data_IF_010902283771
#
_entry.id   IF_010902283771
#
_cell.length_a   1.000
_cell.length_b   1.000
_cell.length_c   1.000
_cell.angle_alpha   90.00
_cell.angle_beta   90.00
_cell.angle_gamma   90.00
#
_symmetry.space_group_name_H-M   'P 1'
#
loop_
_entity.id
_entity.type
_entity.pdbx_description
1 polymer ?
#
# COMPACT_ATOMS: atom_id res chain seq x y z
N UNK A 1 -9.46 13.44 25.88
CA UNK A 1 -9.23 13.36 24.19
C UNK A 1 -9.47 12.18 23.87
N UNK A 2 -10.00 12.67 21.96
CA UNK A 2 -9.73 11.28 20.85
C UNK A 2 -9.23 10.38 21.28
N UNK A 3 -9.53 9.18 21.12
CA UNK A 3 -8.73 7.66 21.30
C UNK A 3 -9.20 7.58 19.76
N UNK A 4 -7.56 6.92 19.68
CA UNK A 4 -6.73 6.34 18.24
C UNK A 4 -6.67 4.62 18.45
N UNK A 5 -7.26 4.39 17.72
CA UNK A 5 -7.27 2.51 17.33
C UNK A 5 -6.44 2.68 15.76
N UNK A 6 -5.05 1.87 16.21
CA UNK A 6 -3.93 1.84 15.15
C UNK A 6 -4.87 0.30 14.74
N UNK A 7 -4.57 -0.01 13.48
CA UNK A 7 -5.16 -1.29 12.78
C UNK A 7 -3.98 -1.54 11.31
N UNK A 8 -3.34 -3.19 12.07
CA UNK A 8 -2.21 -3.73 11.28
C UNK A 8 -2.50 -4.82 10.43
N UNK A 9 -2.65 -4.87 9.36
CA UNK A 9 -2.41 -6.53 8.75
C UNK A 9 -1.29 -6.73 8.30
N UNK A 10 -1.19 -7.99 8.22
CA UNK A 10 0.13 -8.58 8.73
C UNK A 10 0.36 -10.03 8.20
N UNK A 11 1.01 -10.76 7.12
CA UNK A 11 1.66 -12.03 6.63
C UNK A 11 3.39 -11.94 6.76
N UNK A 12 3.90 -12.73 7.46
CA UNK A 12 5.11 -12.77 7.58
C UNK A 12 5.84 -11.79 6.88
N UNK A 13 5.62 -10.53 7.97
CA UNK A 13 6.28 -9.90 8.25
C UNK A 13 7.49 -9.85 9.59
N UNK A 14 8.13 -10.63 9.79
CA UNK A 14 9.03 -10.57 10.57
C UNK A 14 9.81 -9.60 11.03
N UNK A 15 10.48 -9.07 9.84
CA UNK A 15 11.45 -8.19 9.61
C UNK A 15 10.94 -7.03 9.54
N UNK A 16 9.81 -6.50 9.67
CA UNK A 16 9.00 -5.48 9.49
C UNK A 16 8.42 -5.03 10.81
N UNK A 17 8.04 -5.82 11.20
CA UNK A 17 6.69 -5.78 12.32
C UNK A 17 7.09 -5.32 13.61
N UNK A 18 7.94 -5.44 13.81
CA UNK A 18 8.76 -4.37 15.45
C UNK A 18 8.87 -3.20 15.08
N UNK A 19 9.65 -2.18 14.18
CA UNK A 19 9.79 -1.09 13.56
C UNK A 19 8.38 -1.09 13.11
N UNK A 20 7.41 -1.25 12.42
CA UNK A 20 6.41 -0.78 12.09
C UNK A 20 5.44 0.10 13.84
N UNK A 21 5.29 -1.63 14.29
CA UNK A 21 4.49 -0.91 15.97
C UNK A 21 5.09 -0.38 17.20
N UNK A 22 6.48 -0.22 16.73
CA UNK A 22 7.48 0.67 17.84
C UNK A 22 6.70 1.93 17.03
N UNK A 23 6.38 2.22 16.09
CA UNK A 23 6.77 3.62 15.72
C UNK A 23 4.84 3.92 15.46
N UNK A 24 4.31 3.60 16.59
CA UNK A 24 2.53 3.36 16.56
C UNK A 24 2.50 3.39 18.27
N UNK A 25 3.52 3.07 19.17
CA UNK A 25 3.26 2.52 20.54
C UNK A 25 2.84 3.67 21.20
N UNK A 26 2.30 4.86 20.45
CA UNK A 26 1.85 6.01 21.26
C UNK A 26 0.32 5.90 21.00
N UNK A 27 -0.14 5.26 20.32
CA UNK A 27 -1.72 5.27 20.14
C UNK A 27 -2.22 4.48 21.35
N UNK A 28 -3.79 4.91 21.74
CA UNK A 28 -4.74 4.20 22.55
C UNK A 28 -4.96 2.57 22.74
N UNK A 29 -4.74 2.22 21.64
CA UNK A 29 -5.00 1.06 21.25
C UNK A 29 -4.36 0.36 19.67
N UNK A 30 -3.50 -0.64 19.38
CA UNK A 30 -2.91 -1.76 18.66
C UNK A 30 -3.98 -2.47 18.46
N UNK A 31 -4.81 -2.95 16.79
CA UNK A 31 -5.52 -4.18 16.53
C UNK A 31 -4.45 -4.73 15.61
N UNK A 32 -3.29 -6.02 15.28
CA UNK A 32 -3.03 -6.95 14.56
C UNK A 32 -3.85 -7.70 14.16
N UNK A 33 -4.53 -8.11 12.74
CA UNK A 33 -4.79 -9.32 12.35
C UNK A 33 -3.64 -9.84 11.48
N UNK A 34 -3.55 -11.04 11.74
CA UNK A 34 -2.66 -11.93 10.79
C UNK A 34 -3.45 -12.83 10.01
N UNK A 35 -2.89 -12.98 8.83
CA UNK A 35 -3.16 -13.93 7.64
C UNK A 35 -2.57 -14.69 7.52
N UNK A 36 -1.98 -16.05 8.24
CA UNK A 36 -1.37 -17.45 8.54
C UNK A 36 0.52 -17.12 8.60
N UNK A 37 1.19 -15.96 9.56
CA UNK A 37 2.05 -15.97 9.50
C UNK A 37 3.12 -17.20 9.43
N UNK A 38 3.64 -17.57 8.86
CA UNK A 38 5.16 -18.71 9.46
C UNK A 38 5.93 -18.80 10.12
N UNK A 39 6.43 -17.26 9.98
CA UNK A 39 7.51 -17.01 10.60
C UNK A 39 7.05 -16.27 12.40
N UNK A 40 8.30 -15.32 12.59
CA UNK A 40 8.33 -14.85 14.15
C UNK A 40 7.09 -13.65 14.13
N UNK A 41 6.43 -13.35 12.99
CA UNK A 41 5.47 -11.73 12.56
C UNK A 41 4.69 -11.52 14.04
N UNK A 42 4.15 -13.05 14.77
CA UNK A 42 2.93 -13.04 15.87
C UNK A 42 3.25 -12.81 16.92
N UNK A 43 4.68 -13.47 17.20
CA UNK A 43 5.23 -13.46 18.94
C UNK A 43 5.77 -12.53 18.77
N UNK A 44 6.79 -11.21 17.53
CA UNK A 44 7.03 -10.07 18.17
C UNK A 44 5.69 -9.33 17.97
N UNK A 45 4.64 -9.18 17.57
CA UNK A 45 3.42 -8.62 17.56
C UNK A 45 2.82 -8.59 19.58
N UNK A 46 2.94 -9.95 19.68
CA UNK A 46 2.76 -10.07 20.81
C UNK A 46 3.08 -9.10 22.14
N UNK A 47 4.87 -8.89 22.00
CA UNK A 47 5.16 -7.90 22.42
C UNK A 47 4.79 -6.58 22.83
N UNK A 48 3.94 -5.91 22.13
CA UNK A 48 3.13 -4.67 21.46
C UNK A 48 1.98 -4.78 21.92
N UNK A 49 0.98 -5.61 21.49
CA UNK A 49 -0.35 -6.08 21.82
C UNK A 49 -0.96 -6.88 22.53
N UNK A 50 -2.05 -7.38 22.82
CA UNK A 50 -2.92 -8.53 23.12
C UNK A 50 -3.55 -8.56 21.89
N UNK A 51 -4.19 -7.47 21.30
CA UNK A 51 -5.48 -7.45 20.16
C UNK A 51 -4.59 -8.13 19.04
N UNK A 52 -4.56 -9.61 18.95
CA UNK A 52 -4.11 -10.04 17.92
C UNK A 52 -4.93 -11.43 17.47
N UNK A 53 -4.97 -11.04 16.10
CA UNK A 53 -6.86 -11.80 15.51
C UNK A 53 -5.81 -12.52 14.26
N UNK A 54 -6.33 -13.67 14.34
CA UNK A 54 -5.83 -14.77 13.29
C UNK A 54 -7.32 -15.01 12.44
N UNK A 55 -7.14 -14.57 10.81
CA UNK A 55 -8.00 -15.05 10.01
C UNK A 55 -7.34 -15.64 8.55
N UNK A 56 -8.33 -16.34 7.78
CA UNK A 56 -8.02 -16.56 6.62
C UNK A 56 -7.80 -15.89 5.78
N UNK A 57 -6.87 -15.46 5.42
CA UNK A 57 -6.52 -14.85 3.77
C UNK A 57 -7.84 -14.58 2.70
N UNK A 58 -9.06 -13.79 2.75
CA UNK A 58 -9.76 -13.43 1.94
C UNK A 58 -9.42 -12.02 0.91
N UNK A 59 -8.31 -11.45 0.75
CA UNK A 59 -8.13 -10.05 0.44
C UNK A 59 -7.99 -8.73 1.53
N UNK A 60 -7.33 -7.86 0.89
CA UNK A 60 -6.72 -7.03 1.52
C UNK A 60 -8.51 -6.06 1.96
N UNK A 61 -9.07 -5.88 1.71
CA UNK A 61 -10.32 -4.95 1.83
C UNK A 61 -11.28 -5.97 2.97
N UNK A 62 -11.03 -7.13 2.88
CA UNK A 62 -11.90 -8.00 3.62
C UNK A 62 -11.17 -8.13 5.34
N UNK A 63 -9.79 -7.93 5.22
CA UNK A 63 -8.79 -8.12 6.11
C UNK A 63 -9.02 -6.96 7.00
N UNK A 64 -9.10 -5.57 6.22
CA UNK A 64 -9.06 -4.36 6.53
C UNK A 64 -10.30 -4.22 7.48
N UNK A 65 -11.41 -4.43 6.93
CA UNK A 65 -12.37 -4.49 7.45
C UNK A 65 -12.81 -5.29 8.84
N UNK A 66 -12.30 -6.54 8.55
CA UNK A 66 -12.20 -6.95 10.13
C UNK A 66 -11.42 -6.61 10.86
N UNK A 67 -10.21 -5.94 11.05
CA UNK A 67 -9.46 -5.35 11.72
C UNK A 67 -9.84 -3.80 12.10
N UNK A 68 -11.20 -2.92 11.01
CA UNK A 68 -11.23 -2.08 11.72
C UNK A 68 -12.34 -2.34 12.57
N UNK A 69 -13.53 -3.73 12.63
CA UNK A 69 -14.58 -3.32 13.29
C UNK A 69 -14.15 -4.53 14.28
N UNK A 70 -12.58 -4.66 14.98
CA UNK A 70 -12.31 -5.40 16.25
C UNK A 70 -12.12 -4.05 16.88
N UNK A 71 -11.61 -2.53 16.33
CA UNK A 71 -10.86 -1.46 16.49
C UNK A 71 -12.37 -0.78 17.35
N UNK A 72 -11.72 -0.19 18.95
CA UNK A 72 -12.55 -0.07 19.85
C UNK A 72 -12.93 1.50 20.08
N UNK A 73 -11.85 2.42 18.99
CA UNK A 73 -11.96 3.87 19.05
C UNK A 73 -12.67 4.38 18.11
N UNK A 74 -12.91 5.83 17.93
CA UNK A 74 -13.82 6.54 16.76
C UNK A 74 -12.90 6.84 15.69
N UNK A 75 -11.31 7.05 16.18
CA UNK A 75 -10.22 7.14 15.15
C UNK A 75 -9.41 6.30 14.80
N UNK A 76 -9.58 5.64 13.49
CA UNK A 76 -8.55 4.13 13.31
C UNK A 76 -7.78 5.15 12.35
N UNK A 77 -6.29 4.47 12.66
CA UNK A 77 -5.04 4.51 11.77
C UNK A 77 -4.76 3.18 11.05
N UNK A 78 -4.56 3.30 9.79
CA UNK A 78 -4.79 1.97 9.55
C UNK A 78 -2.99 2.43 8.44
N UNK A 79 -2.13 1.64 9.24
CA UNK A 79 -0.73 1.32 8.74
C UNK A 79 -0.56 -0.28 8.05
N UNK A 80 0.30 -0.13 7.46
CA UNK A 80 0.53 -1.51 6.70
C UNK A 80 1.54 -2.03 7.76
N UNK A 81 2.25 -3.50 7.61
CA UNK A 81 3.37 -3.81 8.15
C UNK A 81 4.63 -3.26 8.32
N UNK A 82 4.61 -2.98 7.00
CA UNK A 82 6.06 -2.60 6.57
C UNK A 82 6.15 -1.02 6.43
N UNK A 83 5.18 -0.08 6.87
CA UNK A 83 4.87 1.28 6.90
C UNK A 83 5.45 1.56 8.55
N UNK A 84 5.92 2.74 8.79
CA UNK A 84 6.43 3.72 9.70
C UNK A 84 6.06 5.38 9.75
N UNK A 85 5.88 5.44 10.65
CA UNK A 85 4.78 6.69 11.23
C UNK A 85 6.24 7.15 11.74
N UNK A 86 6.59 8.62 11.11
CA UNK A 86 7.39 9.58 11.36
C UNK A 86 7.05 10.33 13.19
N UNK A 87 7.68 10.76 13.53
CA UNK A 87 7.34 12.02 14.91
C UNK A 87 6.84 12.57 14.38
N UNK A 88 7.01 13.93 12.96
CA UNK A 88 6.51 14.55 12.33
C UNK A 88 5.00 14.25 11.76
N UNK A 89 4.61 13.14 11.24
CA UNK A 89 3.24 12.47 11.13
C UNK A 89 2.53 12.28 12.74
N UNK A 90 2.99 11.65 13.64
CA UNK A 90 2.42 11.57 14.88
C UNK A 90 2.05 12.63 15.02
N UNK A 91 2.84 13.81 14.81
CA UNK A 91 2.48 14.77 16.18
C UNK A 91 1.16 15.80 15.10
N UNK A 92 1.54 15.66 13.99
CA UNK A 92 0.30 16.13 13.17
C UNK A 92 -0.88 15.61 13.21
N UNK A 93 -0.95 14.07 13.13
CA UNK A 93 -1.97 13.50 13.89
C UNK A 93 -2.73 13.35 14.81
N UNK A 94 -1.88 13.48 16.43
CA UNK A 94 -2.41 14.09 17.51
C UNK A 94 -3.00 15.47 17.31
N UNK A 95 -2.68 16.37 16.42
CA UNK A 95 -3.06 17.48 16.64
C UNK A 95 -4.56 17.79 16.12
N UNK A 96 -4.89 17.50 14.58
CA UNK A 96 -5.70 16.76 13.86
C UNK A 96 -6.83 16.21 14.92
N UNK A 97 -6.47 14.87 15.21
CA UNK A 97 -7.55 14.36 16.10
C UNK A 97 -8.18 15.15 17.22
N UNK A 98 -7.69 15.82 17.50
CA UNK A 98 -8.16 17.11 19.14
C UNK A 98 -8.82 17.93 18.67
N UNK A 99 -8.79 18.58 17.14
CA UNK A 99 -9.14 19.43 16.32
C UNK A 99 -11.04 19.29 16.97
N UNK A 100 -11.77 20.51 17.22
CA UNK A 100 -13.24 20.62 16.88
C UNK A 100 -13.71 20.20 15.49
N UNK A 101 -12.74 20.71 14.84
CA UNK A 101 -12.68 21.29 13.12
C UNK A 101 -11.82 20.04 11.96
N UNK A 102 -12.03 18.68 12.96
CA UNK A 102 -11.53 17.43 12.59
C UNK A 102 -12.55 17.02 11.16
N UNK A 103 -12.11 16.83 9.95
CA UNK A 103 -12.37 16.40 9.09
C UNK A 103 -12.62 14.48 9.43
N UNK A 104 -13.66 13.99 8.23
CA UNK A 104 -13.88 12.58 8.75
C UNK A 104 -12.49 11.33 8.37
N UNK A 105 -11.91 11.96 7.25
CA UNK A 105 -10.83 11.39 7.03
C UNK A 105 -9.54 12.25 6.29
N UNK A 106 -8.13 11.85 6.28
CA UNK A 106 -7.20 11.96 6.29
C UNK A 106 -6.24 11.37 4.93
N UNK A 107 -6.05 11.52 3.80
CA UNK A 107 -4.94 11.58 3.26
C UNK A 107 -3.54 11.95 3.73
N UNK A 108 -2.33 10.58 3.59
CA UNK A 108 -1.32 10.54 4.22
C UNK A 108 -0.26 10.71 2.84
N UNK A 109 0.94 11.27 2.73
CA UNK A 109 1.39 11.17 1.70
C UNK A 109 2.65 10.01 1.79
N UNK A 110 2.36 9.09 1.28
CA UNK A 110 3.50 7.40 1.39
C UNK A 110 4.35 8.02 0.84
N UNK A 111 6.25 7.49 1.45
CA UNK A 111 7.36 7.40 0.70
C UNK A 111 7.67 6.26 0.74
N UNK A 112 8.02 5.85 -0.17
CA UNK A 112 8.97 4.68 -0.33
C UNK A 112 10.04 4.67 -0.06
N UNK A 113 10.43 3.47 0.32
CA UNK A 113 12.19 3.05 0.06
C UNK A 113 12.07 1.97 -0.92
N UNK A 114 12.94 2.16 -1.71
CA UNK A 114 13.35 1.24 -3.41
C UNK A 114 15.09 0.85 -3.25
N UNK A 115 15.59 -0.40 -2.84
CA UNK A 115 16.52 -0.83 -2.63
C UNK A 115 17.88 0.45 -1.60
N UNK A 116 16.95 0.43 -0.78
CA UNK A 116 17.52 1.05 0.67
C UNK A 116 17.34 2.80 0.11
N UNK A 117 17.10 3.06 -1.37
CA UNK A 117 16.96 4.76 -1.18
C UNK A 117 15.47 5.08 -1.35
N UNK A 118 15.25 6.51 -0.32
CA UNK A 118 13.64 6.96 -0.55
C UNK A 118 13.61 7.46 -1.61
N UNK A 119 12.73 7.46 -2.21
CA UNK A 119 11.84 7.53 -4.11
C UNK A 119 11.22 9.07 -3.39
N UNK A 120 11.71 10.24 -4.05
CA UNK A 120 11.25 11.64 -4.08
C UNK A 120 10.62 11.75 -5.59
N UNK A 121 11.15 11.39 -6.47
CA UNK A 121 10.08 11.60 -7.91
C UNK A 121 9.41 10.55 -8.40
N UNK A 122 10.08 10.50 -10.04
CA UNK A 122 9.11 9.33 -10.86
C UNK A 122 7.53 9.41 -10.53
N UNK A 123 6.93 10.00 -9.81
CA UNK A 123 5.70 9.93 -9.37
C UNK A 123 5.43 8.72 -8.65
N UNK A 124 6.76 8.46 -7.54
CA UNK A 124 6.36 7.81 -6.64
C UNK A 124 6.10 8.64 -5.29
N UNK A 125 6.22 9.79 -5.10
CA UNK A 125 6.10 10.54 -4.51
C UNK A 125 5.67 12.02 -4.32
N UNK A 126 4.18 12.82 -4.22
CA UNK A 126 3.55 11.92 -3.21
C UNK A 126 2.77 11.18 -3.94
N UNK A 127 2.77 9.89 -2.92
CA UNK A 127 1.87 8.64 -2.98
C UNK A 127 0.56 8.91 -1.70
N UNK A 128 -0.50 9.66 -2.37
CA UNK A 128 -1.36 9.69 -1.33
C UNK A 128 -2.30 8.55 -1.07
N UNK A 129 -1.94 8.04 0.28
CA UNK A 129 -3.23 7.15 0.94
C UNK A 129 -3.75 7.58 2.08
N UNK A 130 -5.46 6.90 2.05
CA UNK A 130 -6.64 7.36 2.94
C UNK A 130 -6.05 6.50 4.30
N UNK A 131 -5.40 6.76 5.22
CA UNK A 131 -4.76 6.18 6.25
C UNK A 131 -5.46 6.32 7.56
N UNK A 132 -5.74 8.09 7.62
CA UNK A 132 -6.64 8.48 9.39
C UNK A 132 -7.93 8.74 8.80
N UNK A 133 -9.16 8.22 9.56
CA UNK A 133 -10.37 8.62 9.63
C UNK A 133 -11.26 8.46 10.93
N UNK A 134 -12.35 8.77 10.61
CA UNK A 134 -13.40 8.14 11.78
C UNK A 134 -14.42 7.01 11.48
N UNK A 135 -14.08 6.19 12.38
CA UNK A 135 -14.51 4.27 12.22
C UNK A 135 -15.66 4.29 11.67
N UNK A 136 -17.16 5.34 11.77
CA UNK A 136 -18.39 5.45 11.85
C UNK A 136 -18.33 5.65 10.12
N UNK A 137 -17.60 6.69 9.66
CA UNK A 137 -18.12 7.35 8.64
C UNK A 137 -16.71 6.69 7.31
N UNK A 138 -16.31 5.25 7.61
CA UNK A 138 -15.69 4.66 6.53
C UNK A 138 -15.93 3.33 6.39
N UNK A 139 -16.01 3.04 5.02
CA UNK A 139 -15.82 1.30 5.18
C UNK A 139 -14.67 1.04 3.47
N UNK A 140 -13.89 -0.17 3.82
CA UNK A 140 -13.29 -0.84 3.02
C UNK A 140 -13.86 -1.07 2.18
N UNK A 141 -13.72 -0.48 0.56
CA UNK A 141 -14.07 -1.77 -0.30
C UNK A 141 -13.42 -3.35 -0.81
N UNK A 142 -14.56 -4.46 -1.23
CA UNK A 142 -13.84 -5.63 -1.03
C UNK A 142 -13.20 -6.02 -2.66
N UNK A 143 -12.81 -4.66 -3.12
CA UNK A 143 -11.34 -4.85 -3.95
C UNK A 143 -10.49 -5.87 -3.53
N UNK A 144 -10.22 -7.34 -4.64
CA UNK A 144 -9.00 -8.20 -4.05
C UNK A 144 -7.81 -7.48 -4.23
N UNK A 145 -7.50 -6.31 -4.97
CA UNK A 145 -6.18 -6.03 -5.17
C UNK A 145 -6.14 -4.96 -4.91
N UNK A 146 -7.10 -3.41 -5.06
CA UNK A 146 -7.08 -2.34 -5.37
C UNK A 146 -7.97 -2.04 -4.03
N UNK A 147 -7.96 -2.41 -2.88
CA UNK A 147 -8.61 -1.98 -1.59
C UNK A 147 -8.38 -0.26 -1.31
N UNK A 148 -9.52 0.38 -1.59
CA UNK A 148 -9.68 1.27 -0.73
C UNK A 148 -10.53 1.26 0.17
N UNK A 149 -10.38 2.79 1.55
CA UNK A 149 -10.99 3.34 2.16
C UNK A 149 -12.10 4.52 1.58
N UNK A 150 -13.33 3.93 1.88
CA UNK A 150 -14.63 5.21 1.25
C UNK A 150 -15.01 5.76 2.22
N UNK A 151 -14.86 7.18 2.59
CA UNK A 151 -15.38 8.18 3.78
C UNK A 151 -16.23 8.57 3.43
N UNK A 152 -17.45 8.59 3.99
CA UNK A 152 -18.53 9.63 3.84
C UNK A 152 -18.43 10.51 4.63
N UNK A 153 -18.32 12.04 4.11
CA UNK A 153 -17.56 13.09 4.88
C UNK A 153 -16.50 13.97 4.13
N UNK A 154 -16.19 14.71 4.78
CA UNK A 154 -14.93 15.92 4.30
C UNK A 154 -13.88 15.05 4.57
N UNK A 155 -12.44 15.14 3.14
CA UNK A 155 -11.55 14.13 3.66
C UNK A 155 -10.12 15.70 3.24
N UNK A 156 -9.31 15.77 4.27
CA UNK A 156 -8.60 16.49 4.32
C UNK A 156 -6.86 15.48 3.71
N UNK A 157 -5.38 16.51 3.45
CA UNK A 157 -4.41 15.77 3.58
C UNK A 157 -3.33 16.33 4.40
N UNK A 158 -2.51 15.04 5.15
CA UNK A 158 -1.50 15.42 5.73
C UNK A 158 -0.21 15.97 4.35
N UNK A 159 0.81 16.53 5.49
CA UNK A 159 2.44 17.09 4.95
C UNK A 159 2.75 16.05 5.23
N UNK A 160 3.07 15.86 6.59
CA UNK A 160 3.86 14.62 7.25
C UNK A 160 3.84 13.40 6.07
N UNK A 161 5.20 12.62 6.36
CA UNK A 161 5.05 11.54 5.37
C UNK A 161 4.76 10.03 6.30
N UNK A 162 4.07 8.96 5.78
CA UNK A 162 4.14 7.98 6.17
C UNK A 162 5.28 7.09 5.44
N UNK A 163 6.75 6.47 6.01
CA UNK A 163 7.57 5.86 5.63
C UNK A 163 7.10 4.27 4.92
N UNK A 164 7.30 3.68 4.38
CA UNK A 164 7.16 2.56 3.16
C UNK A 164 8.40 1.32 2.84
N UNK A 165 8.54 0.47 3.39
CA UNK A 165 10.08 0.31 3.51
C UNK A 165 9.43 -1.32 2.01
N UNK A 166 9.27 -1.16 0.90
CA UNK A 166 8.23 -1.74 0.03
C UNK A 166 9.36 -2.93 -0.19
N UNK A 167 10.29 -2.30 -1.10
CA UNK A 167 11.05 -3.71 -1.54
C UNK A 167 13.01 -3.35 -1.49
N UNK A 168 13.20 -4.12 -0.53
CA UNK A 168 14.47 -4.38 -0.20
C UNK A 168 15.49 -4.77 -1.22
N UNK A 169 14.73 -5.63 -1.76
CA UNK A 169 15.83 -6.46 -2.73
C UNK A 169 15.37 -6.31 -4.16
N UNK A 170 15.93 -6.19 -5.37
CA UNK A 170 15.31 -6.35 -6.43
C UNK A 170 14.74 -7.58 -6.63
N UNK A 171 15.26 -8.59 -6.39
CA UNK A 171 14.56 -10.10 -6.61
C UNK A 171 12.69 -10.31 -6.10
N UNK A 172 12.82 -9.29 -4.50
CA UNK A 172 11.98 -8.88 -3.94
C UNK A 172 10.81 -8.38 -5.18
N UNK A 173 11.71 -7.60 -5.47
CA UNK A 173 10.48 -6.40 -6.31
C UNK A 173 10.12 -6.87 -7.35
N UNK A 174 10.94 -7.86 -8.42
CA UNK A 174 10.58 -8.82 -9.33
C UNK A 174 9.71 -9.70 -9.01
N UNK A 175 9.26 -10.47 -7.84
CA UNK A 175 8.66 -11.38 -7.65
C UNK A 175 7.23 -11.01 -7.26
N UNK A 176 7.11 -9.34 -6.95
CA UNK A 176 6.05 -8.52 -6.87
C UNK A 176 5.65 -8.45 -8.23
N UNK A 177 6.78 -8.02 -9.25
CA UNK A 177 5.98 -7.73 -10.17
C UNK A 177 5.65 -8.70 -10.93
N UNK A 178 6.09 -9.84 -10.86
CA UNK A 178 5.69 -10.79 -11.66
C UNK A 178 4.44 -11.41 -11.20
N UNK A 179 3.77 -11.20 -10.16
CA UNK A 179 2.26 -11.55 -9.08
C UNK A 179 1.41 -10.38 -10.12
N UNK A 180 1.52 -8.88 -9.74
CA UNK A 180 0.69 -8.06 -10.06
C UNK A 180 1.06 -8.17 -11.46
N UNK A 181 1.54 -8.32 -12.36
CA UNK A 181 1.48 -8.20 -14.21
C UNK A 181 0.66 -9.65 -14.49
N UNK A 182 0.70 -10.66 -13.71
CA UNK A 182 -0.33 -11.62 -14.12
C UNK A 182 -1.82 -11.13 -13.55
N UNK A 183 -2.21 -10.97 -12.00
CA UNK A 183 -3.57 -10.47 -11.57
C UNK A 183 -4.02 -8.99 -12.45
N UNK A 184 -3.09 -8.11 -13.15
CA UNK A 184 -3.82 -7.11 -13.90
C UNK A 184 -3.50 -7.67 -15.43
N UNK A 185 -3.01 -8.67 -15.79
CA UNK A 185 -3.57 -8.95 -17.42
C UNK A 185 -4.69 -10.16 -17.11
N UNK A 186 -5.12 -11.09 -16.30
CA UNK A 186 -5.95 -11.46 -16.06
C UNK A 186 -7.40 -10.16 -15.67
N UNK A 187 -7.52 -9.46 -15.37
CA UNK A 187 -8.57 -8.47 -14.78
C UNK A 187 -8.70 -7.69 -15.89
N UNK A 188 -7.60 -7.48 -16.97
CA UNK A 188 -8.00 -6.62 -18.35
C UNK A 188 -8.94 -8.10 -19.37
N UNK A 189 -8.25 -9.12 -19.22
CA UNK A 189 -9.01 -10.29 -20.22
C UNK A 189 -10.21 -10.42 -19.82
N UNK A 190 -10.87 -10.19 -18.38
CA UNK A 190 -12.16 -10.74 -17.93
C UNK A 190 -12.78 -9.41 -18.62
N UNK A 191 -12.16 -8.53 -18.62
CA UNK A 191 -13.03 -7.06 -18.97
C UNK A 191 -13.15 -6.96 -20.65
N UNK A 192 -12.78 -8.08 -20.94
CA UNK A 192 -12.53 -8.00 -22.45
C UNK A 192 -12.29 -7.49 -23.40
N UNK A 193 -10.67 -6.83 -22.64
CA UNK A 193 -9.64 -6.85 -23.32
C UNK A 193 -8.47 -7.08 -24.09
N UNK A 194 -8.03 -6.64 -25.10
CA UNK A 194 -7.17 -7.63 -26.11
C UNK A 194 -6.18 -6.64 -26.31
N UNK A 195 -4.87 -7.20 -26.37
CA UNK A 195 -3.69 -6.44 -26.38
C UNK A 195 -3.29 -6.48 -28.41
N UNK A 196 -2.72 -5.34 -28.27
CA UNK A 196 -2.47 -4.74 -29.63
C UNK A 196 -0.67 -4.88 -29.74
N UNK A 197 0.17 -5.09 -30.77
CA UNK A 197 1.34 -5.00 -30.76
C UNK A 197 1.81 -3.36 -30.48
N UNK A 198 1.30 -2.75 -30.78
CA UNK A 198 1.49 -1.04 -30.34
C UNK A 198 1.16 -1.43 -28.20
N UNK A 199 0.59 -2.09 -27.66
CA UNK A 199 0.26 -1.67 -26.35
C UNK A 199 1.52 -2.57 -25.62
N UNK A 200 2.24 -3.24 -26.67
CA UNK A 200 3.57 -4.43 -26.01
C UNK A 200 4.30 -3.28 -26.19
N UNK A 201 4.78 -2.34 -27.74
CA UNK A 201 5.73 -1.65 -27.83
C UNK A 201 6.45 -0.52 -27.23
N UNK A 202 4.86 0.07 -27.50
CA UNK A 202 5.05 1.62 -27.17
C UNK A 202 4.67 2.27 -25.35
N UNK A 203 3.97 1.61 -25.17
CA UNK A 203 3.37 1.79 -23.83
C UNK A 203 4.34 1.67 -22.75
N UNK A 204 5.45 0.56 -22.77
CA UNK A 204 6.66 0.56 -22.08
C UNK A 204 7.38 2.01 -21.76
N UNK A 205 7.82 2.03 -23.23
CA UNK A 205 8.64 3.42 -23.45
C UNK A 205 8.14 4.60 -22.61
N UNK A 206 6.41 4.53 -22.88
CA UNK A 206 6.31 6.29 -22.96
C UNK A 206 6.02 5.68 -21.02
N UNK A 207 5.73 5.14 -20.21
CA UNK A 207 5.99 4.52 -19.10
C UNK A 207 7.54 5.18 -18.83
N UNK A 208 8.47 4.62 -19.08
CA UNK A 208 9.92 4.99 -18.97
C UNK A 208 10.06 6.33 -19.09
N UNK A 209 9.67 7.22 -20.31
CA UNK A 209 10.00 8.58 -20.58
C UNK A 209 9.39 9.31 -19.65
N UNK A 210 7.88 9.24 -19.40
CA UNK A 210 6.93 9.81 -18.26
C UNK A 210 7.54 9.58 -16.66
N UNK A 211 7.94 8.48 -16.48
CA UNK A 211 8.70 8.66 -15.04
C UNK A 211 10.41 9.52 -15.03
N UNK A 212 10.88 8.91 -15.95
CA UNK A 212 12.17 9.30 -15.85
C UNK A 212 12.27 10.86 -15.83
N UNK A 213 12.23 11.32 -17.27
CA UNK A 213 12.22 12.46 -17.78
C UNK A 213 10.89 13.82 -17.12
N UNK A 214 9.66 13.19 -17.83
CA UNK A 214 8.59 14.28 -17.05
C UNK A 214 8.43 14.59 -15.82
N UNK A 215 8.43 13.42 -14.52
CA UNK A 215 8.44 13.14 -13.45
C UNK A 215 9.73 13.47 -12.67
N UNK A 216 10.61 13.74 -13.21
CA UNK A 216 12.50 14.21 -13.05
C UNK A 216 12.30 12.41 -12.29
N UNK A 217 12.36 11.72 -12.53
CA UNK A 217 12.84 10.45 -11.86
C UNK A 217 14.63 10.51 -12.26
N UNK A 218 14.89 11.04 -12.76
CA UNK A 218 16.50 11.40 -12.66
C UNK A 218 17.04 11.62 -11.28
N UNK A 219 16.60 12.80 -11.02
CA UNK A 219 16.52 13.59 -10.38
C UNK A 219 17.23 11.89 -8.60
N UNK A 220 16.51 10.92 -8.66
CA UNK A 220 16.76 10.26 -8.16
C UNK A 220 18.22 9.06 -8.06
N UNK A 221 18.22 9.42 -9.13
CA UNK A 221 20.03 8.96 -9.75
C UNK A 221 19.78 7.88 -10.03
N UNK A 222 20.51 6.81 -9.84
CA UNK A 222 20.74 5.21 -10.39
C UNK A 222 18.97 4.46 -9.75
N UNK A 223 18.48 4.68 -8.80
CA UNK A 223 17.55 4.37 -8.33
C UNK A 223 16.32 4.51 -8.86
N UNK A 224 16.38 5.94 -9.37
CA UNK A 224 15.04 6.19 -10.38
C UNK A 224 15.67 5.91 -11.82
N UNK A 225 16.43 5.60 -12.15
CA UNK A 225 16.44 5.13 -13.63
C UNK A 225 15.94 3.82 -13.71
N UNK A 226 16.62 2.47 -12.87
CA UNK A 226 16.35 1.67 -12.34
C UNK A 226 14.95 1.34 -12.31
N UNK A 227 14.22 2.18 -11.31
CA UNK A 227 12.88 2.51 -11.30
C UNK A 227 11.92 2.57 -12.49
N UNK A 228 12.51 3.67 -13.26
CA UNK A 228 11.73 3.82 -14.63
C UNK A 228 11.89 2.66 -15.29
N UNK A 229 12.77 2.07 -15.74
CA UNK A 229 13.11 0.92 -16.57
C UNK A 229 11.77 -0.04 -15.90
N UNK A 230 12.24 -0.55 -14.99
CA UNK A 230 11.45 -1.74 -13.99
C UNK A 230 9.82 -1.07 -14.08
N UNK A 231 9.22 -0.01 -14.04
CA UNK A 231 8.19 0.64 -14.45
C UNK A 231 7.15 -0.11 -15.89
N UNK A 232 8.40 0.31 -16.79
CA UNK A 232 8.25 0.23 -18.32
C UNK A 232 8.34 -1.26 -18.51
N UNK A 233 9.40 -2.32 -18.30
CA UNK A 233 9.34 -4.10 -18.06
C UNK A 233 7.82 -4.12 -17.56
N UNK A 234 7.31 -3.53 -16.53
CA UNK A 234 6.09 -4.15 -15.74
C UNK A 234 4.91 -4.01 -16.33
N UNK A 235 4.74 -2.87 -17.32
CA UNK A 235 3.63 -2.80 -17.96
C UNK A 235 3.75 -3.73 -19.76
N UNK A 236 5.45 -4.05 -20.08
CA UNK A 236 5.51 -4.80 -21.01
C UNK A 236 5.17 -6.36 -20.96
N UNK A 237 5.60 -6.81 -19.58
CA UNK A 237 4.76 -7.58 -18.96
C UNK A 237 3.69 -8.00 -18.64
N UNK A 238 3.26 -7.32 -18.15
CA UNK A 238 1.47 -7.14 -18.15
C UNK A 238 0.70 -7.50 -19.67
N UNK A 239 1.36 -6.71 -20.53
CA UNK A 239 0.85 -6.48 -21.92
C UNK A 239 1.19 -8.27 -22.69
N UNK A 240 2.40 -8.72 -22.50
CA UNK A 240 2.78 -10.11 -22.83
C UNK A 240 1.49 -10.86 -22.51
N UNK A 241 1.77 -10.81 -20.94
CA UNK A 241 0.45 -11.89 -20.32
C UNK A 241 -0.64 -11.79 -20.74
N UNK A 242 -1.31 -10.49 -20.79
CA UNK A 242 -2.51 -10.41 -21.40
C UNK A 242 -2.81 -10.76 -23.08
N UNK A 243 -1.60 -10.18 -23.81
CA UNK A 243 -1.85 -11.35 -24.92
C UNK A 243 -1.98 -12.45 -25.51
N UNK A 244 -0.50 -13.52 -24.28
CA UNK A 244 -0.69 -14.76 -23.95
C UNK A 244 -2.02 -15.28 -23.95
N UNK A 245 -2.89 -14.83 -22.96
CA UNK A 245 -4.14 -15.13 -22.33
C UNK A 245 -5.37 -15.24 -23.86
N UNK A 246 -5.32 -14.18 -24.45
CA UNK A 246 -5.59 -14.30 -25.78
C UNK A 246 -5.51 -15.16 -26.74
N UNK A 247 -4.20 -15.35 -27.27
CA UNK A 247 -4.00 -16.56 -28.29
C UNK A 247 -4.22 -17.63 -27.97
N UNK A 248 -3.77 -18.13 -26.41
CA UNK A 248 -4.60 -19.62 -25.97
C UNK A 248 -5.88 -19.73 -25.83
N UNK A 249 -6.90 -18.71 -25.97
CA UNK A 249 -8.22 -18.81 -25.88
C UNK A 249 -9.08 -18.82 -27.01
N UNK A 250 -8.16 -18.03 -28.33
CA UNK A 250 -9.05 -17.90 -29.62
C UNK A 250 -8.71 -19.10 -30.27
N UNK A 251 -7.48 -19.97 -29.71
CA UNK A 251 -7.36 -21.42 -30.66
C UNK A 251 -7.84 -22.60 -30.52
N UNK A 252 -9.08 -22.22 -29.30
CA UNK A 252 -10.31 -23.38 -29.36
C UNK A 252 -11.62 -22.66 -30.09
#
# INVERSE_FOLDING_TARGET
MPKISTIVITRNEEKNIRRCLSSIDWVDEIVVVDSGSRDDTKKIASEFTKRIFDIKWEGFGKTKSFAKDKASHQWILSVDADEVVTQDLKDEIQKITKSEDSLDGYYIPRKSNFLGKWIKHGGWYPDYVLRLFKKDNAKFNHSMVHEKVEVNGEIGYLKNALLHYTDPTFDHYLEKLNRYTSLGAEELYRKGKRTKLFDIILRPWAVFFKMYFVKKGFLDGVSGFILAVSSGFHVFSKYVKLWHLGSVNSGQ
#
